data_IF_053677058739
#
_entry.id   IF_053677058739
#
_cell.length_a   1.000
_cell.length_b   1.000
_cell.length_c   1.000
_cell.angle_alpha   90.00
_cell.angle_beta   90.00
_cell.angle_gamma   90.00
#
_symmetry.space_group_name_H-M   'P 1'
#
loop_
_entity.id
_entity.type
_entity.pdbx_description
1 polymer ?
#
# COMPACT_ATOMS: atom_id res chain seq x y z
N UNK A 1 -2.88 -11.00 15.49
CA UNK A 1 -2.43 -10.74 15.08
C UNK A 1 -1.30 -9.38 14.92
N UNK A 2 -0.32 -8.93 15.02
CA UNK A 2 0.43 -7.86 15.42
C UNK A 2 -0.10 -6.99 13.88
N UNK A 3 -0.14 -5.53 14.38
CA UNK A 3 0.32 -4.41 13.47
C UNK A 3 1.49 -4.97 12.10
N UNK A 4 2.53 -5.31 12.63
CA UNK A 4 3.92 -5.59 11.78
C UNK A 4 3.32 -6.85 11.02
N UNK A 5 2.84 -8.24 11.10
CA UNK A 5 2.23 -9.05 10.73
C UNK A 5 1.46 -8.83 9.88
N UNK A 6 0.50 -7.73 9.74
CA UNK A 6 -0.23 -7.47 8.57
C UNK A 6 0.19 -6.01 7.70
N UNK A 7 1.56 -5.89 8.52
CA UNK A 7 1.77 -4.75 7.49
C UNK A 7 2.78 -5.96 6.05
N UNK A 8 3.49 -6.54 6.73
CA UNK A 8 4.20 -7.89 5.88
C UNK A 8 2.78 -8.47 4.93
N UNK A 9 2.60 -8.92 5.70
CA UNK A 9 1.06 -9.55 5.00
C UNK A 9 1.11 -8.69 3.72
N UNK A 10 0.38 -7.64 3.82
CA UNK A 10 0.24 -6.46 3.18
C UNK A 10 1.10 -6.22 1.66
N UNK A 11 2.36 -6.28 2.36
CA UNK A 11 3.42 -5.84 1.27
C UNK A 11 3.88 -7.35 0.63
N UNK A 12 3.78 -8.67 1.31
CA UNK A 12 3.52 -9.46 0.33
C UNK A 12 2.79 -10.22 -0.47
N UNK A 13 1.48 -9.58 -0.01
CA UNK A 13 0.47 -10.10 -1.10
C UNK A 13 0.71 -8.85 -2.73
N UNK A 14 0.98 -7.78 -2.32
CA UNK A 14 1.44 -6.40 -3.24
C UNK A 14 2.57 -6.72 -4.06
N UNK A 15 3.78 -7.66 -3.56
CA UNK A 15 4.69 -8.37 -4.35
C UNK A 15 4.44 -9.31 -5.20
N UNK A 16 3.51 -10.20 -4.87
CA UNK A 16 3.12 -11.47 -5.56
C UNK A 16 2.43 -11.03 -7.12
N UNK A 17 1.33 -9.95 -6.63
CA UNK A 17 0.57 -9.35 -7.46
C UNK A 17 0.89 -8.06 -8.10
N UNK A 18 2.19 -7.52 -8.52
CA UNK A 18 3.10 -6.80 -9.13
C UNK A 18 2.98 -5.40 -8.91
N UNK A 19 2.32 -5.10 -7.74
CA UNK A 19 1.86 -2.98 -7.06
C UNK A 19 2.76 -3.15 -5.93
N UNK A 20 3.97 -3.61 -5.57
CA UNK A 20 5.07 -3.45 -4.51
C UNK A 20 5.18 -2.01 -4.57
N UNK A 21 5.80 -2.16 -5.61
CA UNK A 21 6.23 -0.24 -5.63
C UNK A 21 6.06 0.25 -5.74
N UNK A 22 3.99 0.39 -6.32
CA UNK A 22 3.23 1.30 -5.84
C UNK A 22 2.67 1.83 -4.58
N UNK A 23 2.57 0.59 -3.77
CA UNK A 23 2.58 0.72 -2.99
C UNK A 23 3.76 1.54 -1.56
N UNK A 24 4.82 1.64 -2.10
CA UNK A 24 5.95 2.18 -1.56
C UNK A 24 5.77 3.30 -1.81
N UNK A 25 5.72 3.45 -2.99
CA UNK A 25 5.81 5.32 -3.51
C UNK A 25 4.48 5.77 -3.00
N UNK A 26 3.74 5.18 -2.59
CA UNK A 26 2.21 5.80 -1.87
C UNK A 26 2.63 6.21 -0.47
N UNK A 27 3.31 5.27 0.18
CA UNK A 27 3.58 5.17 1.48
C UNK A 27 4.71 6.70 1.69
N UNK A 28 5.69 6.57 0.91
CA UNK A 28 6.79 7.72 0.55
C UNK A 28 5.78 8.91 0.94
N UNK A 29 4.53 9.13 -0.13
CA UNK A 29 3.99 10.51 -0.44
C UNK A 29 3.13 10.78 0.54
N UNK A 30 2.32 9.47 1.59
CA UNK A 30 1.66 10.14 2.99
C UNK A 30 2.34 10.53 3.85
N UNK A 31 3.76 9.89 3.81
CA UNK A 31 4.63 10.32 5.09
C UNK A 31 4.81 12.22 4.84
N UNK A 32 5.17 12.10 3.70
CA UNK A 32 5.07 13.47 3.04
C UNK A 32 3.90 14.52 3.60
N UNK A 33 3.00 13.96 3.67
CA UNK A 33 1.70 14.96 3.73
C UNK A 33 0.91 14.71 4.76
N UNK A 34 1.08 13.64 5.46
CA UNK A 34 0.86 13.24 6.61
C UNK A 34 1.75 12.62 7.89
N UNK A 35 2.70 13.66 8.31
CA UNK A 35 3.64 13.28 9.10
C UNK A 35 3.38 12.44 10.58
N UNK A 36 1.68 12.72 10.82
CA UNK A 36 1.26 12.19 11.74
C UNK A 36 0.42 10.66 12.14
N UNK A 37 0.44 10.82 10.78
CA UNK A 37 -0.47 9.37 10.66
C UNK A 37 0.54 8.00 11.23
N UNK A 38 0.21 7.01 11.54
CA UNK A 38 0.77 6.05 12.00
C UNK A 38 1.27 5.29 10.89
N UNK A 39 2.52 4.45 11.26
CA UNK A 39 3.03 3.73 10.02
C UNK A 39 1.95 2.41 9.74
N UNK A 40 1.01 1.47 10.34
CA UNK A 40 0.25 0.82 9.87
C UNK A 40 -0.92 1.56 9.18
N UNK A 41 -1.54 2.74 9.62
CA UNK A 41 -2.22 3.34 9.19
C UNK A 41 -1.82 3.91 7.23
N UNK A 42 -0.99 3.97 7.26
CA UNK A 42 -0.02 5.17 6.18
C UNK A 42 0.23 3.79 4.86
N UNK A 43 0.57 2.95 5.64
CA UNK A 43 0.29 1.17 5.12
C UNK A 43 -0.64 0.58 4.61
N UNK A 44 -1.73 0.72 5.25
CA UNK A 44 -3.33 0.53 5.15
C UNK A 44 -3.64 0.98 3.82
N UNK A 45 -3.66 2.35 4.04
CA UNK A 45 -4.50 3.09 2.83
C UNK A 45 -3.60 3.08 1.69
N UNK A 46 -1.93 3.07 1.38
CA UNK A 46 -1.45 3.04 0.34
C UNK A 46 -1.50 1.25 -0.34
N UNK A 47 -2.01 0.35 0.63
CA UNK A 47 -1.96 -1.02 0.26
C UNK A 47 -3.56 -0.63 -0.90
N UNK A 48 -4.41 -0.45 0.26
CA UNK A 48 -6.23 -0.16 -0.77
C UNK A 48 -6.00 0.68 -1.95
N UNK A 49 -5.25 1.85 -1.94
CA UNK A 49 -5.28 2.73 -3.29
C UNK A 49 -4.11 2.16 -4.45
N UNK A 50 -3.59 1.35 -3.80
CA UNK A 50 -3.05 0.97 -4.89
C UNK A 50 -3.61 -0.10 -5.25
N UNK A 51 -4.17 -1.01 -4.87
CA UNK A 51 -4.71 -2.35 -5.06
C UNK A 51 -5.88 -2.00 -6.53
N UNK A 52 -6.53 -0.99 -5.60
CA UNK A 52 -7.73 -0.24 -5.90
C UNK A 52 -7.36 0.16 -7.42
N UNK A 53 -5.84 0.96 -8.30
CA UNK A 53 -5.88 1.58 -9.07
C UNK A 53 -4.95 0.92 -10.12
N UNK A 54 -4.20 -0.42 -9.38
CA UNK A 54 -3.71 -1.57 -10.18
C UNK A 54 -4.95 -1.84 -10.91
N UNK A 55 -5.75 -2.65 -10.35
CA UNK A 55 -6.86 -3.46 -11.03
C UNK A 55 -7.41 -2.55 -11.54
N UNK A 56 -7.92 -1.61 -11.47
CA UNK A 56 -8.98 -0.22 -12.85
C UNK A 56 -7.75 -0.23 -13.73
N UNK A 57 -6.96 0.39 -14.03
CA UNK A 57 -5.85 -0.05 -14.83
C UNK A 57 -6.04 -1.19 -15.94
N UNK A 58 -5.87 -2.17 -15.27
CA UNK A 58 -5.90 -3.57 -15.71
C UNK A 58 -7.62 -3.91 -16.80
N UNK A 59 -8.51 -3.40 -15.94
CA UNK A 59 -9.91 -3.27 -16.59
C UNK A 59 -10.12 -2.43 -17.82
N UNK A 60 -8.99 -1.11 -17.74
CA UNK A 60 -9.51 -0.61 -18.59
C UNK A 60 -8.61 -0.72 -19.94
N UNK A 61 -7.87 -1.64 -20.17
CA UNK A 61 -7.30 -2.60 -21.34
C UNK A 61 -8.53 -3.52 -21.83
#
# INVERSE_FOLDING_TARGET
MTREERIEEMLHHAHERGYYQLVIQKVKEMSQAYPNMTLYDKYELAYTASKKEFYENRDTN
#
